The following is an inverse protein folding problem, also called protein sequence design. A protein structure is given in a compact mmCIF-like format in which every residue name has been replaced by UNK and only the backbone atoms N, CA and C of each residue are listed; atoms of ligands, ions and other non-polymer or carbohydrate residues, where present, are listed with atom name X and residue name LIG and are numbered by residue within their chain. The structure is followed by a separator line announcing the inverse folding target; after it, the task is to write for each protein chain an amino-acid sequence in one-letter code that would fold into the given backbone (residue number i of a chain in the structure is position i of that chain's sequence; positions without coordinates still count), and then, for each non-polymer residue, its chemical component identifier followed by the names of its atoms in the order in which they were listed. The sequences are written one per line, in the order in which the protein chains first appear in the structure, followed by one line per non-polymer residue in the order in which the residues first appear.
data_IF_012677830328
#
_entry.id   IF_012677830328
#
_cell.length_a   1.000
_cell.length_b   1.000
_cell.length_c   1.000
_cell.angle_alpha   90.00
_cell.angle_beta   90.00
_cell.angle_gamma   90.00
#
_symmetry.space_group_name_H-M   'P 1'
#
loop_
_entity.id
_entity.type
_entity.pdbx_description
1 polymer ?
#
# COMPACT_ATOMS: atom_id res chain seq x y z
N UNK A 1 -20.49 -7.85 -5.00
CA UNK A 1 -20.89 -6.13 -4.54
C UNK A 1 -20.22 -5.78 -3.09
N UNK A 2 -19.46 -4.52 -3.75
CA UNK A 2 -18.60 -4.30 -2.58
C UNK A 2 -19.29 -3.14 -1.64
N UNK A 3 -18.84 -3.37 -0.26
CA UNK A 3 -19.20 -2.81 0.74
C UNK A 3 -19.45 -1.48 0.38
N UNK A 4 -20.86 -0.46 0.87
CA UNK A 4 -20.57 0.77 1.00
C UNK A 4 -19.93 2.19 1.34
N UNK A 5 -18.88 1.18 2.28
CA UNK A 5 -17.90 1.87 2.74
C UNK A 5 -16.31 2.07 2.16
N UNK A 6 -16.55 1.97 1.11
CA UNK A 6 -15.53 2.19 0.31
C UNK A 6 -15.49 3.07 -0.84
N UNK A 7 -14.69 4.16 -0.40
CA UNK A 7 -14.82 5.32 -1.56
C UNK A 7 -13.85 4.93 -2.84
N UNK A 8 -14.39 5.02 -4.13
CA UNK A 8 -13.37 4.57 -5.41
C UNK A 8 -13.34 5.89 -6.45
N UNK A 9 -12.10 6.18 -6.16
CA UNK A 9 -11.35 7.09 -6.80
C UNK A 9 -10.73 6.15 -7.95
N UNK A 10 -11.65 5.93 -8.99
CA UNK A 10 -11.43 5.08 -10.17
C UNK A 10 -10.01 5.43 -11.09
N UNK A 11 -8.92 5.03 -10.31
CA UNK A 11 -7.70 5.56 -11.54
C UNK A 11 -7.33 3.84 -12.05
N UNK A 12 -7.82 3.68 -13.40
CA UNK A 12 -7.01 2.75 -14.44
C UNK A 12 -6.15 3.01 -14.68
N UNK A 13 -4.69 2.73 -14.51
CA UNK A 13 -3.38 2.64 -14.59
C UNK A 13 -3.15 2.00 -15.66
N UNK A 14 -4.22 2.84 -17.28
CA UNK A 14 -4.31 2.02 -18.12
C UNK A 14 -3.39 3.05 -19.75
N UNK A 15 -2.22 3.47 -19.57
CA UNK A 15 -1.52 3.86 -20.38
C UNK A 15 0.04 4.07 -20.01
N UNK A 16 0.70 4.04 -19.01
CA UNK A 16 1.87 4.22 -18.85
C UNK A 16 2.74 2.80 -17.82
N UNK A 17 3.20 1.44 -18.94
CA UNK A 17 4.03 0.93 -18.16
C UNK A 17 5.86 1.59 -17.12
N UNK A 18 5.90 2.65 -17.35
CA UNK A 18 6.93 3.37 -16.39
C UNK A 18 6.36 4.13 -15.70
N UNK A 19 4.96 4.06 -15.23
CA UNK A 19 4.54 4.93 -13.80
C UNK A 19 4.21 3.48 -12.89
N UNK A 20 3.75 2.28 -13.14
CA UNK A 20 3.56 1.59 -12.20
C UNK A 20 4.74 0.90 -11.60
N UNK A 21 6.33 1.05 -12.39
CA UNK A 21 7.42 0.90 -11.74
C UNK A 21 7.80 1.55 -10.68
N UNK A 22 7.04 2.90 -10.60
CA UNK A 22 7.81 3.54 -9.35
C UNK A 22 7.21 2.75 -7.92
N UNK A 23 8.43 3.78 -7.51
CA UNK A 23 8.20 3.40 -5.92
C UNK A 23 7.13 4.46 -4.75
N UNK A 24 5.97 3.68 -4.16
CA UNK A 24 5.34 4.59 -3.48
C UNK A 24 5.22 4.29 -2.27
N UNK A 25 5.36 5.22 -0.89
CA UNK A 25 4.81 5.04 0.34
C UNK A 25 3.49 5.20 0.35
N UNK A 26 2.69 4.51 0.72
CA UNK A 26 1.61 5.27 0.93
C UNK A 26 1.19 5.44 2.56
N UNK A 27 1.27 7.22 2.67
CA UNK A 27 0.62 7.11 4.05
C UNK A 27 -0.57 7.13 4.31
N UNK A 28 -1.12 5.63 4.28
CA UNK A 28 -2.44 5.25 4.38
C UNK A 28 -2.68 3.44 4.45
N UNK A 29 -3.61 2.93 4.47
CA UNK A 29 -4.26 2.05 4.75
C UNK A 29 -4.67 2.28 3.08
N UNK A 30 -4.02 1.37 1.79
CA UNK A 30 -4.58 1.12 0.48
C UNK A 30 -4.93 -0.09 0.64
N UNK A 31 -5.64 -0.54 -0.39
CA UNK A 31 -6.27 -1.70 -1.16
C UNK A 31 -6.03 -1.73 -2.71
N UNK A 32 -5.11 -2.40 -3.19
CA UNK A 32 -4.95 -2.69 -4.57
C UNK A 32 -5.81 -4.09 -4.96
N UNK A 33 -6.44 -4.18 -6.15
CA UNK A 33 -6.92 -5.20 -6.99
C UNK A 33 -5.89 -5.17 -7.85
N UNK A 34 -5.16 -6.81 -7.97
CA UNK A 34 -4.62 -6.36 -9.09
C UNK A 34 -5.17 -7.65 -10.27
N UNK A 35 -4.90 -6.97 -11.42
CA UNK A 35 -6.24 -7.05 -12.78
C UNK A 35 -4.85 -8.19 -13.46
N UNK A 36 -3.75 -8.28 -13.40
CA UNK A 36 -2.71 -8.72 -14.15
C UNK A 36 -1.29 -9.45 -13.62
N UNK A 37 -0.94 -10.89 -14.22
CA UNK A 37 0.64 -11.00 -13.07
C UNK A 37 1.48 -10.09 -13.06
N UNK A 38 2.16 -9.81 -11.74
CA UNK A 38 3.37 -8.84 -11.43
C UNK A 38 4.07 -9.45 -10.54
N UNK A 39 5.42 -9.31 -10.63
CA UNK A 39 6.17 -9.36 -9.49
C UNK A 39 6.46 -7.80 -8.27
N UNK A 40 6.02 -8.38 -6.73
CA UNK A 40 6.06 -6.93 -6.04
C UNK A 40 6.81 -6.73 -5.26
N UNK A 41 7.41 -5.76 -4.33
CA UNK A 41 8.68 -5.55 -3.99
C UNK A 41 7.79 -4.49 -2.40
N UNK A 42 7.76 -5.20 -1.20
CA UNK A 42 7.36 -4.12 0.28
C UNK A 42 8.31 -4.39 0.79
N UNK A 43 8.19 -3.37 1.69
CA UNK A 43 8.97 -2.74 2.85
C UNK A 43 10.31 -2.19 2.57
N UNK A 44 10.56 -1.72 1.33
CA UNK A 44 11.72 -1.01 1.50
C UNK A 44 11.92 0.20 0.20
N UNK A 45 12.03 1.25 0.69
CA UNK A 45 12.28 2.42 -0.39
C UNK A 45 13.33 2.34 -1.40
N UNK A 46 13.55 3.31 -1.75
CA UNK A 46 14.91 3.29 -3.07
C UNK A 46 16.08 4.14 -2.21
N UNK A 47 16.18 4.32 -1.12
CA UNK A 47 16.90 5.12 -0.34
C UNK A 47 17.43 4.67 1.16
N UNK A 48 16.76 3.04 1.15
CA UNK A 48 16.41 2.45 2.52
C UNK A 48 17.84 1.30 2.00
N UNK A 49 18.33 0.44 2.98
CA UNK A 49 19.08 -0.69 2.98
C UNK A 49 18.03 -1.61 1.85
N UNK A 50 18.27 -2.22 0.91
CA UNK A 50 17.75 -3.19 -0.05
C UNK A 50 17.92 -4.40 0.39
N UNK A 51 18.66 -4.70 1.73
CA UNK A 51 18.26 -6.30 2.02
C UNK A 51 16.88 -6.42 3.03
N UNK A 52 16.21 -5.74 3.20
CA UNK A 52 15.22 -5.71 4.05
C UNK A 52 13.68 -5.61 3.67
N UNK A 53 13.81 -5.86 2.33
CA UNK A 53 12.17 -6.11 1.53
C UNK A 53 12.31 -7.33 1.71
N UNK A 54 10.43 -7.37 0.93
CA UNK A 54 9.89 -8.68 0.63
C UNK A 54 9.80 -8.40 -0.55
N UNK A 55 10.31 -9.53 -1.68
CA UNK A 55 9.48 -9.62 -3.15
C UNK A 55 8.86 -10.52 -3.14
N UNK A 56 7.73 -11.07 -3.64
CA UNK A 56 7.06 -11.74 -4.15
C UNK A 56 6.53 -11.47 -5.51
N UNK A 57 5.31 -12.54 -5.92
CA UNK A 57 4.35 -12.77 -7.19
C UNK A 57 3.54 -12.69 -7.00
N UNK A 58 2.18 -11.80 -7.87
CA UNK A 58 0.97 -11.43 -7.49
C UNK A 58 0.26 -12.24 -8.93
N UNK A 59 -0.67 -12.60 -9.00
CA UNK A 59 -1.77 -13.22 -9.72
C UNK A 59 -2.84 -12.60 -10.04
N UNK A 60 -3.18 -11.94 -11.53
CA UNK A 60 -4.56 -11.95 -11.73
C UNK A 60 -5.55 -12.18 -10.68
N UNK A 61 -6.30 -11.91 -10.42
CA UNK A 61 -7.50 -11.95 -9.12
C UNK A 61 -6.91 -11.73 -7.33
N UNK A 62 -5.66 -11.47 -7.67
CA UNK A 62 -5.33 -11.10 -6.01
C UNK A 62 -5.12 -9.95 -5.27
N UNK A 63 -5.42 -9.36 -4.29
CA UNK A 63 -5.77 -8.15 -3.60
C UNK A 63 -4.68 -8.01 -2.84
N UNK A 64 -3.65 -6.79 -2.59
CA UNK A 64 -2.93 -6.65 -1.86
C UNK A 64 -2.95 -5.16 -0.97
N UNK A 65 -3.61 -5.22 0.54
CA UNK A 65 -3.68 -4.48 1.44
C UNK A 65 -2.82 -4.05 2.38
N UNK A 66 -2.48 -2.61 2.19
CA UNK A 66 -1.03 -2.04 3.10
C UNK A 66 -1.61 -1.27 3.42
N UNK A 67 -1.01 -1.51 4.94
CA UNK A 67 -0.77 -0.45 5.97
C UNK A 67 0.06 1.11 5.45
N UNK A 68 -0.59 1.76 6.60
CA UNK A 68 0.29 3.46 6.43
C UNK A 68 1.61 2.94 7.07
N UNK A 69 2.76 4.08 5.96
CA UNK A 69 3.57 3.53 5.76
C UNK A 69 4.39 2.61 5.15
N UNK A 70 3.73 1.62 4.70
CA UNK A 70 4.51 0.81 4.01
C UNK A 70 5.05 1.10 2.25
N UNK A 71 6.18 1.24 2.22
CA UNK A 71 6.59 1.31 0.82
C UNK A 71 6.38 -0.15 -0.45
N UNK A 72 5.94 0.28 -1.17
CA UNK A 72 5.98 -0.63 -2.23
C UNK A 72 6.24 0.03 -3.88
N UNK A 73 6.77 -1.25 -4.44
CA UNK A 73 6.96 -0.94 -5.71
C UNK A 73 6.45 -2.22 -6.76
N UNK A 74 6.02 -2.10 -7.93
CA UNK A 74 6.21 -3.00 -9.15
C UNK A 74 7.71 -3.40 -9.66
N UNK A 75 7.81 -4.16 -9.24
CA UNK A 75 9.33 -4.88 -10.01
C UNK A 75 9.37 -5.22 -11.45
N UNK A 76 8.37 -5.90 -11.47
CA UNK A 76 7.95 -6.57 -13.05
C UNK A 76 6.31 -6.60 -13.13
N UNK A 77 6.17 -6.43 -14.79
CA UNK A 77 4.85 -6.49 -14.77
C UNK A 77 4.86 -6.72 -16.96
N UNK A 78 3.52 -7.37 -17.01
CA UNK A 78 3.29 -7.19 -18.60
C UNK A 78 3.20 -5.87 -18.66
N UNK A 79 3.35 -6.26 -20.24
CA UNK A 79 2.78 -4.79 -20.72
C UNK A 79 2.03 -3.75 -20.84
N UNK A 80 0.67 -4.58 -20.55
CA UNK A 80 -0.77 -4.04 -20.47
C UNK A 80 -1.31 -4.29 -19.00
N UNK A 81 -0.16 -4.04 -18.08
CA UNK A 81 -0.43 -4.06 -16.15
C UNK A 81 -1.43 -3.68 -16.09
N UNK A 82 -2.18 -3.72 -15.49
CA UNK A 82 -3.41 -2.80 -14.56
C UNK A 82 -3.72 -3.27 -13.36
N UNK A 83 -3.91 -2.04 -12.47
CA UNK A 83 -4.36 -2.62 -11.34
C UNK A 83 -5.73 -1.74 -10.77
N UNK A 84 -6.58 -1.65 -9.90
CA UNK A 84 -7.51 -0.51 -9.00
C UNK A 84 -6.53 -0.61 -7.64
N UNK A 85 -6.71 0.87 -7.32
CA UNK A 85 -6.41 1.21 -6.13
C UNK A 85 -7.42 1.89 -5.75
N UNK A 86 -7.92 1.65 -4.12
CA UNK A 86 -8.70 1.65 -3.33
C UNK A 86 -8.23 2.19 -1.67
N UNK A 87 -8.89 3.53 -1.43
CA UNK A 87 -8.72 3.94 0.10
C UNK A 87 -9.83 3.77 1.07
N UNK A 88 -10.05 3.71 2.08
CA UNK A 88 -11.14 3.06 2.79
C UNK A 88 -11.61 4.37 3.30
N UNK A 89 -13.23 4.84 3.14
CA UNK A 89 -14.00 5.49 3.49
C UNK A 89 -13.27 6.56 4.74
N UNK A 90 -13.32 7.52 4.40
CA UNK A 90 -12.92 8.69 6.09
C UNK A 90 -11.09 8.84 5.44
N UNK A 91 -10.22 8.54 5.08
CA UNK A 91 -8.84 7.94 4.69
C UNK A 91 -8.61 9.77 4.63
N UNK A 92 -7.75 10.53 5.04
CA UNK A 92 -7.57 12.33 5.03
C UNK A 92 -6.70 12.63 4.14
N UNK A 93 -7.25 12.90 2.66
CA UNK A 93 -6.60 13.74 1.94
C UNK A 93 -5.18 12.94 1.67
N UNK A 94 -4.92 12.19 0.20
CA UNK A 94 -3.60 11.21 -0.46
C UNK A 94 -2.58 12.56 -0.19
N UNK A 95 -1.36 11.81 -0.02
CA UNK A 95 0.17 12.12 -0.42
C UNK A 95 0.65 10.55 -0.92
N UNK A 96 1.29 11.00 -1.95
CA UNK A 96 2.05 10.10 -2.80
C UNK A 96 3.80 10.41 -2.70
N UNK A 97 4.15 9.70 -1.91
CA UNK A 97 5.36 9.61 -1.95
C UNK A 97 6.06 8.73 -2.59
N UNK A 98 7.30 9.30 -3.24
CA UNK A 98 8.22 8.46 -4.37
C UNK A 98 8.94 7.78 -3.43
N UNK A 99 9.63 8.11 -2.23
CA UNK A 99 10.77 7.81 -1.12
C UNK A 99 12.00 7.92 -1.31
N UNK A 100 12.04 9.52 -2.20
CA UNK A 100 13.13 10.48 -3.07
C UNK A 100 13.75 11.56 -2.18
N UNK A 101 12.81 11.72 -1.11
CA UNK A 101 13.16 12.80 -0.60
C UNK A 101 14.27 12.81 0.74
N UNK A 102 14.72 13.93 1.27
CA UNK A 102 16.25 13.53 2.52
C UNK A 102 15.50 12.66 3.77
N UNK A 103 16.22 12.55 4.33
CA UNK A 103 16.39 11.68 5.63
C UNK A 103 14.98 12.47 6.97
N UNK A 104 15.32 14.15 6.53
CA UNK A 104 14.39 15.04 7.89
C UNK A 104 13.11 14.53 7.12
N UNK A 105 12.24 14.74 5.43
CA UNK A 105 11.27 14.69 5.43
C UNK A 105 10.71 13.34 4.96
N UNK A 106 11.59 12.38 5.04
CA UNK A 106 11.34 11.16 5.43
C UNK A 106 10.90 10.57 6.82
N UNK A 107 11.56 11.27 8.00
CA UNK A 107 11.05 10.83 9.19
C UNK A 107 10.09 11.62 9.58
N UNK A 108 9.57 12.81 9.33
CA UNK A 108 8.45 13.64 9.50
C UNK A 108 7.14 12.76 8.76
N UNK A 109 7.66 11.93 7.11
CA UNK A 109 6.47 11.12 7.11
C UNK A 109 6.49 10.19 7.68
N UNK A 110 7.33 9.14 8.12
CA UNK A 110 7.56 7.74 9.03
C UNK A 110 6.83 8.36 10.18
N UNK A 111 6.54 9.71 11.05
CA UNK A 111 5.91 9.51 11.90
C UNK A 111 4.57 10.16 11.50
N UNK A 112 4.15 10.48 10.35
CA UNK A 112 2.67 10.71 10.23
C UNK A 112 2.16 9.33 9.74
N UNK A 113 2.72 8.64 8.92
CA UNK A 113 2.54 7.29 8.64
C UNK A 113 1.27 6.51 9.93
N UNK A 114 2.77 6.84 11.04
CA UNK A 114 2.26 5.75 12.43
C UNK A 114 1.38 6.84 13.00
N UNK A 115 0.95 7.65 12.90
CA UNK A 115 -0.06 8.66 13.11
C UNK A 115 -1.24 7.74 12.51
N UNK A 116 -1.89 7.20 11.94
CA UNK A 116 -2.92 7.04 11.00
C UNK A 116 -3.41 5.54 11.61
N UNK A 117 -4.75 6.05 12.04
CA UNK A 117 -5.67 4.92 12.85
C UNK A 117 -5.70 3.39 12.15
N UNK A 118 -5.47 2.51 12.67
CA UNK A 118 -5.79 0.65 12.52
C UNK A 118 -7.23 1.41 12.40
N UNK A 119 -7.89 0.48 10.59
CA UNK A 119 -9.39 0.35 11.34
C UNK A 119 -10.03 -0.44 11.66
N UNK A 120 -11.38 -0.58 12.18
CA UNK A 120 -11.72 -1.48 12.77
C UNK A 120 -12.34 -2.77 12.34
N UNK A 121 -12.69 -2.13 10.65
CA UNK A 121 -12.82 -3.56 10.10
C UNK A 121 -11.88 -3.72 8.42
N UNK A 122 -12.08 -5.00 8.49
CA UNK A 122 -10.84 -5.50 7.49
C UNK A 122 -11.59 -5.02 5.77
N UNK A 123 -11.16 -4.37 5.52
CA UNK A 123 -11.60 -3.95 3.95
C UNK A 123 -12.00 -5.00 2.56
N UNK A 124 -11.71 -6.38 3.20
CA UNK A 124 -11.68 -7.98 2.55
C UNK A 124 -12.71 -8.88 3.19
N UNK A 125 -12.48 -8.95 4.41
CA UNK A 125 -13.21 -9.88 5.32
C UNK A 125 -14.08 -9.20 6.58
N UNK A 126 -14.43 -7.64 6.28
CA UNK A 126 -15.21 -6.84 7.20
C UNK A 126 -14.85 -6.91 8.87
N UNK A 127 -15.57 -7.04 9.95
CA UNK A 127 -15.45 -7.23 10.84
C UNK A 127 -14.61 -7.23 11.65
N UNK A 128 -14.81 -8.89 11.56
CA UNK A 128 -14.09 -10.24 12.31
C UNK A 128 -13.09 -10.48 11.51
N UNK A 129 -12.46 -9.59 10.27
CA UNK A 129 -11.38 -9.91 9.71
C UNK A 129 -10.21 -9.87 10.47
N UNK A 130 -8.64 -10.58 9.99
CA UNK A 130 -7.44 -10.23 10.19
C UNK A 130 -6.43 -9.21 10.50
N UNK A 131 -6.86 -8.20 9.41
CA UNK A 131 -6.30 -7.40 9.29
C UNK A 131 -6.06 -6.60 10.24
N UNK A 132 -7.36 -5.99 10.78
CA UNK A 132 -6.64 -4.96 11.89
C UNK A 132 -5.96 -5.74 13.23
N UNK A 133 -6.25 -7.06 13.41
CA UNK A 133 -5.42 -7.71 14.91
C UNK A 133 -4.10 -7.77 14.10
N UNK A 134 -3.68 -8.21 13.18
CA UNK A 134 -2.36 -7.84 12.35
C UNK A 134 -1.64 -7.32 13.29
N UNK A 135 -2.29 -6.08 12.56
CA UNK A 135 -1.84 -4.54 12.68
C UNK A 135 -1.76 -3.95 14.30
N UNK A 136 -2.15 -4.04 14.82
CA UNK A 136 -2.04 -4.11 15.96
C UNK A 136 -1.25 -4.73 16.78
N UNK A 137 -1.41 -5.75 16.40
CA UNK A 137 -0.14 -6.70 17.48
C UNK A 137 1.43 -6.41 16.49
N UNK A 138 1.53 -6.28 15.12
CA UNK A 138 2.66 -5.55 15.04
C UNK A 138 2.87 -3.86 15.21
N UNK A 139 2.14 -2.89 15.50
CA UNK A 139 2.27 -1.55 15.89
C UNK A 139 2.52 -1.84 17.57
N UNK A 140 2.13 -2.86 18.12
CA UNK A 140 2.50 -3.30 19.55
C UNK A 140 4.17 -3.40 20.45
N UNK A 141 4.44 -4.55 19.07
CA UNK A 141 5.81 -4.74 18.86
C UNK A 141 6.87 -3.70 18.38
N UNK A 142 6.22 -2.81 18.06
CA UNK A 142 7.29 -1.76 17.98
C UNK A 142 7.57 -0.57 19.05
N UNK A 143 7.26 -0.95 20.33
CA UNK A 143 7.36 -0.41 21.25
C UNK A 143 9.01 0.19 21.47
N UNK A 144 9.52 1.10 22.13
CA UNK A 144 10.75 1.43 21.96
C UNK A 144 11.93 1.07 22.79
#
# INVERSE_FOLDING_TARGET
MFPSHISIPTRTSATLPSRARRNGKDQRVRMSFIVDDEQSLYGVGPLDDQNGGIQFEMQAGDIAVHAAGVAHRNVESSDDYTYVGLYPKGSPHWDNNHCNDDLEVTNAKRELAGSVLIPDYDPIYGRDGPLPKIWRSAASNVAP
#
